data_IF_075751230906
#
_entry.id   IF_075751230906
#
_cell.length_a   1.000
_cell.length_b   1.000
_cell.length_c   1.000
_cell.angle_alpha   90.00
_cell.angle_beta   90.00
_cell.angle_gamma   90.00
#
_symmetry.space_group_name_H-M   'P 1'
#
loop_
_entity.id
_entity.type
_entity.pdbx_description
1 polymer ?
#
# COMPACT_ATOMS: atom_id res chain seq x y z
N UNK A 1 -9.78 -21.68 39.91
CA UNK A 1 -9.81 -21.60 38.71
C UNK A 1 -9.33 -20.01 38.26
N UNK A 2 -8.59 -20.27 37.51
CA UNK A 2 -7.84 -18.86 37.01
C UNK A 2 -8.36 -18.52 36.28
N UNK A 3 -8.54 -16.88 36.33
CA UNK A 3 -9.21 -15.95 35.23
C UNK A 3 -8.11 -15.63 34.28
N UNK A 4 -8.65 -16.19 32.99
CA UNK A 4 -7.80 -15.73 31.50
C UNK A 4 -8.39 -14.42 30.88
N UNK A 5 -6.86 -14.01 30.58
CA UNK A 5 -7.44 -12.62 29.65
C UNK A 5 -7.00 -12.66 28.61
N UNK A 6 -7.69 -12.61 27.05
CA UNK A 6 -7.28 -12.57 26.07
C UNK A 6 -7.57 -11.29 25.04
N UNK A 7 -6.01 -11.03 24.81
CA UNK A 7 -5.87 -9.17 24.12
C UNK A 7 -6.30 -9.43 22.30
N UNK A 8 -7.24 -9.28 21.89
CA UNK A 8 -6.86 -9.14 20.10
C UNK A 8 -6.51 -7.86 19.63
N UNK A 9 -5.88 -7.69 19.10
CA UNK A 9 -5.82 -6.65 18.20
C UNK A 9 -5.98 -6.68 17.07
N UNK A 10 -6.74 -6.10 16.49
CA UNK A 10 -7.28 -5.69 15.01
C UNK A 10 -6.46 -4.97 13.40
N UNK A 11 -6.13 -4.74 13.06
CA UNK A 11 -5.63 -3.74 11.93
C UNK A 11 -6.71 -3.87 10.95
N UNK A 12 -6.97 -2.80 10.52
CA UNK A 12 -8.57 -2.16 9.25
C UNK A 12 -7.52 -1.38 8.54
N UNK A 13 -7.88 -1.26 7.33
CA UNK A 13 -7.72 -0.21 6.07
C UNK A 13 -8.95 0.76 6.38
N UNK A 14 -8.34 2.27 6.98
CA UNK A 14 -8.77 3.33 7.07
C UNK A 14 -9.91 3.71 5.71
N UNK A 15 -9.62 3.07 4.45
CA UNK A 15 -10.06 3.43 3.91
C UNK A 15 -11.80 2.76 3.02
N UNK A 16 -11.14 1.31 2.86
CA UNK A 16 -11.69 0.23 2.85
C UNK A 16 -12.89 -0.44 3.49
N UNK A 17 -12.26 -0.28 5.01
CA UNK A 17 -12.22 -1.23 6.46
C UNK A 17 -12.38 -2.50 6.56
N UNK A 18 -11.43 -2.90 4.88
CA UNK A 18 -11.02 -4.54 5.14
C UNK A 18 -10.20 -4.82 6.35
N UNK A 19 -10.22 -5.83 6.73
CA UNK A 19 -9.34 -6.58 7.73
C UNK A 19 -7.82 -6.52 7.09
N UNK A 20 -6.59 -6.09 7.15
CA UNK A 20 -5.99 -6.35 7.18
C UNK A 20 -4.66 -7.13 7.70
N UNK A 21 -4.68 -7.44 9.02
CA UNK A 21 -4.30 -8.50 10.15
C UNK A 21 -4.74 -8.25 11.63
N UNK A 22 -4.55 -9.44 12.45
CA UNK A 22 -4.69 -9.14 13.14
C UNK A 22 -3.83 -10.27 14.33
N UNK A 23 -4.09 -9.98 15.59
CA UNK A 23 -3.20 -11.31 16.38
C UNK A 23 -3.72 -11.15 17.79
N UNK A 24 -4.11 -12.62 18.12
CA UNK A 24 -4.81 -13.07 19.31
C UNK A 24 -3.70 -13.56 21.02
N UNK A 25 -3.49 -12.61 22.02
CA UNK A 25 -2.66 -13.00 22.70
C UNK A 25 -2.90 -13.24 23.91
N UNK A 26 -2.49 -13.89 25.10
CA UNK A 26 -2.27 -14.33 26.25
C UNK A 26 -2.16 -13.10 27.00
N UNK A 27 -2.88 -12.06 27.66
CA UNK A 27 -2.40 -11.33 28.39
C UNK A 27 -1.49 -9.80 27.90
N UNK A 28 -0.69 -10.04 26.57
CA UNK A 28 0.08 -8.90 26.19
C UNK A 28 -0.65 -8.57 24.63
N UNK A 29 -1.19 -7.55 24.72
CA UNK A 29 -1.21 -6.66 23.56
C UNK A 29 -0.10 -6.27 22.19
N UNK A 30 -0.06 -6.62 21.06
CA UNK A 30 0.99 -5.98 20.25
C UNK A 30 1.42 -4.37 20.63
N UNK A 31 2.25 -4.20 20.35
CA UNK A 31 2.21 -2.64 19.78
C UNK A 31 2.12 -2.06 18.90
N UNK A 32 1.51 -0.35 18.62
CA UNK A 32 1.34 -0.08 17.81
C UNK A 32 2.69 0.34 16.85
N UNK A 33 4.08 -0.01 17.37
CA UNK A 33 5.17 0.25 16.18
C UNK A 33 5.00 -1.49 15.24
N UNK A 34 4.80 -2.29 16.03
CA UNK A 34 5.27 -3.50 16.18
C UNK A 34 3.69 -3.83 14.74
N UNK A 35 2.16 -3.50 15.20
CA UNK A 35 1.16 -3.28 14.18
C UNK A 35 1.57 -2.78 12.81
N UNK A 36 2.47 -1.19 12.84
CA UNK A 36 2.88 -0.76 11.78
C UNK A 36 3.68 -1.18 10.56
N UNK A 37 4.92 -2.08 11.23
CA UNK A 37 5.99 -2.57 10.57
C UNK A 37 5.33 -3.45 9.67
N UNK A 38 4.58 -4.25 10.77
CA UNK A 38 3.98 -5.82 9.88
C UNK A 38 3.18 -5.51 8.70
N UNK A 39 1.84 -4.52 8.88
CA UNK A 39 1.20 -3.94 7.61
C UNK A 39 2.04 -3.31 6.85
N UNK A 40 2.83 -2.63 7.07
CA UNK A 40 4.12 -2.59 5.75
C UNK A 40 4.49 -3.12 5.00
N UNK A 41 5.02 -4.71 5.54
CA UNK A 41 5.43 -5.89 4.95
C UNK A 41 4.09 -6.26 4.11
N UNK A 42 2.81 -6.51 4.45
CA UNK A 42 2.08 -6.70 3.92
C UNK A 42 1.75 -5.64 2.57
N UNK A 43 2.54 -4.78 2.12
CA UNK A 43 2.36 -3.46 1.73
C UNK A 43 1.40 -2.36 1.98
N UNK A 44 1.18 -2.31 3.14
CA UNK A 44 -0.16 -0.96 3.40
C UNK A 44 1.28 -0.03 3.58
N UNK A 45 0.00 1.15 3.51
CA UNK A 45 1.28 2.33 3.81
C UNK A 45 0.50 2.11 5.66
N UNK A 46 1.23 2.62 6.61
CA UNK A 46 1.06 2.92 7.71
C UNK A 46 1.40 4.23 8.29
N UNK A 47 0.84 4.92 8.40
CA UNK A 47 1.29 6.28 9.05
C UNK A 47 0.22 7.25 9.86
N UNK A 48 -0.18 8.21 9.67
CA UNK A 48 -1.45 8.92 10.37
C UNK A 48 -2.82 7.97 10.27
N UNK A 49 -2.66 7.43 8.95
CA UNK A 49 -4.10 6.25 8.40
C UNK A 49 -3.55 5.23 8.18
N UNK A 50 -4.00 4.08 8.51
CA UNK A 50 -3.73 2.82 7.31
C UNK A 50 -4.53 2.45 6.80
N UNK A 51 -3.43 2.33 5.01
CA UNK A 51 -4.18 2.10 3.86
C UNK A 51 -3.71 0.62 3.41
N UNK A 52 -4.97 -0.33 3.07
CA UNK A 52 -4.24 -1.47 2.08
C UNK A 52 -3.47 -1.27 0.89
N UNK A 53 -2.49 -2.45 0.58
CA UNK A 53 -2.24 -2.70 -0.66
C UNK A 53 -3.35 -2.26 -1.80
N UNK A 54 -4.24 -2.87 -2.09
CA UNK A 54 -5.23 -2.71 -2.81
C UNK A 54 -6.14 -0.88 -3.09
N UNK A 55 -5.98 -1.01 -1.88
CA UNK A 55 -7.25 0.90 -1.74
C UNK A 55 -5.40 1.72 -2.38
N UNK A 56 -4.67 1.47 -2.03
CA UNK A 56 -3.09 2.21 -2.18
C UNK A 56 -2.86 2.35 -3.84
N UNK A 57 -3.10 0.90 -4.61
CA UNK A 57 -3.24 0.92 -6.02
C UNK A 57 -4.37 1.50 -6.81
N UNK A 58 -5.33 1.61 -6.38
CA UNK A 58 -6.74 1.96 -6.88
C UNK A 58 -6.46 3.65 -6.92
N UNK A 59 -5.86 4.26 -5.68
CA UNK A 59 -5.47 5.55 -5.33
C UNK A 59 -4.53 5.96 -6.28
N UNK A 60 -3.27 5.31 -6.80
CA UNK A 60 -2.36 5.72 -7.43
C UNK A 60 -2.85 5.68 -9.07
N UNK A 61 -3.58 4.61 -9.38
CA UNK A 61 -4.17 4.43 -10.78
C UNK A 61 -5.08 5.97 -10.76
N UNK A 62 -5.80 6.33 -9.99
CA UNK A 62 -6.52 7.55 -10.09
C UNK A 62 -5.80 8.69 -10.40
N UNK A 63 -4.64 8.56 -9.72
CA UNK A 63 -3.71 10.15 -9.47
C UNK A 63 -2.93 10.16 -10.82
N UNK A 64 -2.26 9.09 -11.62
CA UNK A 64 -1.82 8.58 -12.92
C UNK A 64 -2.79 8.82 -14.05
N UNK A 65 -3.93 8.61 -13.84
CA UNK A 65 -5.28 9.00 -14.85
C UNK A 65 -4.96 10.42 -14.98
N UNK A 66 -5.29 10.75 -13.95
CA UNK A 66 -5.71 12.36 -13.75
C UNK A 66 -4.38 13.10 -14.36
N UNK A 67 -2.75 13.09 -13.93
CA UNK A 67 -2.01 13.09 -14.80
C UNK A 67 -2.08 12.85 -15.83
N UNK A 68 -2.17 11.96 -16.64
CA UNK A 68 -2.33 12.00 -17.81
C UNK A 68 -3.51 13.03 -18.93
N UNK A 69 -4.58 13.29 -18.43
CA UNK A 69 -6.08 13.85 -18.98
C UNK A 69 -5.07 15.71 -18.03
N UNK A 70 -4.72 16.05 -17.06
CA UNK A 70 -4.67 16.88 -16.73
C UNK A 70 -3.06 17.37 -17.24
N UNK A 71 -2.14 16.86 -17.28
CA UNK A 71 -0.83 17.14 -17.30
C UNK A 71 -0.28 17.06 -15.98
N UNK A 72 1.32 17.10 -15.07
CA UNK A 72 1.65 17.13 -14.67
C UNK A 72 1.89 18.56 -13.96
N UNK A 73 1.38 19.11 -12.86
CA UNK A 73 1.79 20.24 -12.08
C UNK A 73 3.60 20.00 -11.86
N UNK A 74 4.30 21.27 -12.35
CA UNK A 74 5.42 20.76 -12.10
C UNK A 74 6.28 19.66 -11.36
N UNK A 75 7.43 19.61 -12.48
CA UNK A 75 8.50 18.88 -12.32
C UNK A 75 8.99 18.24 -13.70
N UNK A 76 9.89 19.10 -14.00
CA UNK A 76 11.19 18.89 -15.06
C UNK A 76 11.90 17.28 -14.71
N UNK A 77 11.76 16.43 -15.08
CA UNK A 77 13.05 15.49 -14.71
C UNK A 77 12.14 14.17 -14.55
N UNK A 78 11.09 13.63 -15.26
CA UNK A 78 10.77 12.24 -15.17
C UNK A 78 9.36 12.21 -14.49
N UNK A 79 8.42 12.84 -15.53
CA UNK A 79 6.99 12.62 -15.48
C UNK A 79 6.31 10.61 -15.49
N UNK A 80 5.53 9.87 -14.42
CA UNK A 80 5.24 9.23 -14.62
C UNK A 80 4.28 9.14 -15.85
N UNK A 81 4.23 8.11 -17.32
CA UNK A 81 3.65 7.91 -18.47
C UNK A 81 2.05 7.68 -18.03
N UNK A 82 1.76 7.28 -16.98
CA UNK A 82 0.75 6.29 -16.58
C UNK A 82 0.25 5.03 -17.29
N UNK A 83 -0.62 4.41 -17.97
CA UNK A 83 -1.28 3.38 -17.52
C UNK A 83 -1.55 3.59 -18.97
N UNK A 84 -0.83 2.42 -19.90
CA UNK A 84 -1.14 2.27 -21.53
C UNK A 84 -2.47 1.30 -21.27
N UNK A 85 -3.27 1.93 -22.01
CA UNK A 85 -4.92 0.74 -22.30
C UNK A 85 -4.76 0.13 -23.62
N UNK A 86 -4.99 -0.39 -23.73
CA UNK A 86 -5.60 -1.51 -25.26
C UNK A 86 -6.29 -0.80 -26.03
N UNK A 87 -5.48 0.25 -26.71
CA UNK A 87 -6.17 1.22 -27.92
C UNK A 87 -5.15 3.09 -27.78
N UNK A 88 -4.33 2.97 -27.00
CA UNK A 88 -3.33 3.87 -27.20
C UNK A 88 -2.39 3.12 -28.29
N UNK A 89 -2.16 4.62 -29.67
CA UNK A 89 -1.77 4.29 -30.60
C UNK A 89 -0.16 4.20 -30.48
N UNK A 90 0.78 4.97 -29.27
CA UNK A 90 1.93 4.26 -29.05
C UNK A 90 1.64 3.46 -28.11
N UNK A 91 3.20 2.65 -27.51
CA UNK A 91 3.02 1.63 -26.41
C UNK A 91 3.61 2.46 -25.56
N UNK A 92 2.76 2.88 -24.68
CA UNK A 92 3.05 3.80 -23.36
C UNK A 92 4.12 2.49 -22.57
N UNK A 93 5.40 3.04 -22.18
CA UNK A 93 6.38 2.82 -21.54
C UNK A 93 5.42 2.47 -20.21
N UNK A 94 5.08 1.37 -19.47
CA UNK A 94 4.56 1.26 -18.23
C UNK A 94 5.48 1.65 -17.31
N UNK A 95 4.89 2.45 -16.42
CA UNK A 95 5.75 3.03 -15.37
C UNK A 95 6.44 2.51 -14.45
N UNK A 96 7.72 1.99 -14.78
CA UNK A 96 9.06 0.96 -14.33
C UNK A 96 8.45 1.40 -12.71
N UNK A 97 8.57 2.18 -12.31
CA UNK A 97 8.06 2.35 -10.58
C UNK A 97 7.15 2.80 -9.93
N UNK A 98 5.76 1.83 -10.96
CA UNK A 98 4.53 2.02 -10.09
C UNK A 98 3.88 1.21 -9.39
N UNK A 99 3.81 1.48 -8.18
CA UNK A 99 3.09 -0.12 -7.42
C UNK A 99 2.03 -0.86 -8.10
N UNK A 100 1.26 -0.21 -9.19
CA UNK A 100 -0.10 -0.15 -9.91
C UNK A 100 0.66 -1.22 -11.27
N UNK A 101 1.73 -0.41 -11.97
CA UNK A 101 1.90 -1.64 -12.65
C UNK A 101 3.13 -2.54 -12.70
N UNK A 102 2.35 -3.64 -13.02
CA UNK A 102 3.06 -4.89 -12.65
C UNK A 102 4.86 -5.34 -12.28
N UNK A 103 5.21 -4.32 -13.03
CA UNK A 103 7.06 -3.90 -12.71
C UNK A 103 7.67 -3.58 -11.15
N UNK A 104 6.40 -3.31 -10.35
CA UNK A 104 6.60 -3.03 -8.72
C UNK A 104 6.92 -4.41 -8.31
N UNK A 105 8.41 -4.86 -7.53
CA UNK A 105 8.51 -5.97 -7.09
C UNK A 105 8.11 -5.74 -5.18
N UNK A 106 6.93 -6.46 -4.88
CA UNK A 106 6.99 -6.36 -3.78
C UNK A 106 7.64 -7.17 -2.74
N UNK A 107 8.37 -8.17 -3.10
CA UNK A 107 9.28 -8.61 -2.44
C UNK A 107 10.79 -8.00 -2.21
N UNK A 108 11.13 -7.28 -3.04
CA UNK A 108 12.28 -6.81 -2.73
C UNK A 108 11.95 -5.52 -1.87
N UNK A 109 10.44 -4.53 -1.77
CA UNK A 109 10.12 -3.65 -1.46
C UNK A 109 10.14 -4.05 0.48
N UNK A 110 9.78 -5.63 0.75
CA UNK A 110 9.71 -6.33 1.73
C UNK A 110 10.80 -6.53 2.60
N UNK A 111 11.57 -6.87 1.53
CA UNK A 111 13.45 -7.19 2.13
C UNK A 111 14.10 -5.68 2.27
N UNK A 112 13.89 -4.79 1.33
CA UNK A 112 14.11 -3.74 2.09
C UNK A 112 13.39 -2.89 3.05
N UNK A 113 12.28 -3.23 3.86
CA UNK A 113 11.79 -3.07 5.08
C UNK A 113 12.23 -3.98 6.13
N UNK A 114 12.70 -5.61 6.06
CA UNK A 114 13.56 -6.22 6.94
C UNK A 114 14.54 -5.51 7.56
N UNK A 115 15.54 -4.22 7.39
CA UNK A 115 16.34 -3.83 8.13
C UNK A 115 15.71 -3.42 9.39
#
# INVERSE_FOLDING_TARGET
>A
MGITRTVTTRVHCDVCGEWVTGWESEGIGISREWAKYFVRLQGCTAGKRIICKECRIKQRIKKCSLQKKCGVAGMDGGACLGFSYDGDDEPIERCKRCIACTSFDWEEEKERLKL
#
